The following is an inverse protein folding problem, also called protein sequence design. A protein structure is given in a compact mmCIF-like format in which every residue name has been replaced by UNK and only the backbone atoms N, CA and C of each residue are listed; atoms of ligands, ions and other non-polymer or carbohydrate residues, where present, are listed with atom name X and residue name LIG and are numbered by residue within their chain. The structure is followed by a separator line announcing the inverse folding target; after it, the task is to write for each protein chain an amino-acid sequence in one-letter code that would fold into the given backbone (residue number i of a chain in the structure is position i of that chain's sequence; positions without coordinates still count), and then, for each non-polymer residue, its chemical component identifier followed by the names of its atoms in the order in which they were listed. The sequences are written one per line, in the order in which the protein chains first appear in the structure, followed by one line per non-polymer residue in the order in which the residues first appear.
data_IF_586581630745
#
_entry.id   IF_586581630745
#
_cell.length_a   1.000
_cell.length_b   1.000
_cell.length_c   1.000
_cell.angle_alpha   90.00
_cell.angle_beta   90.00
_cell.angle_gamma   90.00
#
_symmetry.space_group_name_H-M   'P 1'
#
loop_
_entity.id
_entity.type
_entity.pdbx_description
1 polymer ?
#
# COMPACT_ATOMS: atom_id res chain seq x y z
N UNK A 1 8.97 12.13 21.52
CA UNK A 1 10.15 11.81 23.17
C UNK A 1 9.65 10.35 23.91
N UNK A 2 10.40 9.42 24.28
CA UNK A 2 10.41 8.00 24.92
C UNK A 2 10.83 8.86 26.66
N UNK A 3 9.71 8.43 26.80
CA UNK A 3 9.55 8.99 28.43
C UNK A 3 10.37 7.79 29.16
N UNK A 4 11.57 8.24 29.11
CA UNK A 4 12.30 7.37 30.53
C UNK A 4 12.75 8.56 31.75
N UNK A 5 11.70 8.51 32.38
CA UNK A 5 11.79 8.97 34.14
C UNK A 5 10.50 8.33 34.60
N UNK A 6 9.95 7.77 34.28
CA UNK A 6 9.00 7.10 34.94
C UNK A 6 8.09 5.44 34.10
N UNK A 7 8.75 5.58 32.90
CA UNK A 7 7.74 4.31 32.08
C UNK A 7 9.20 3.32 32.08
N UNK A 8 9.33 2.60 31.81
CA UNK A 8 10.21 1.08 30.95
C UNK A 8 10.24 1.48 29.85
N UNK A 9 11.58 2.15 29.16
CA UNK A 9 11.83 1.91 27.92
C UNK A 9 11.57 0.81 27.04
N UNK A 10 9.91 0.86 26.63
CA UNK A 10 10.13 -0.56 25.58
C UNK A 10 11.18 -0.51 24.80
N UNK A 11 11.38 -1.95 24.40
CA UNK A 11 12.28 -2.60 23.49
C UNK A 11 11.81 -2.35 21.86
N UNK A 12 12.26 -2.70 21.01
CA UNK A 12 11.82 -2.59 19.73
C UNK A 12 11.00 -3.86 19.45
N UNK A 13 11.76 -5.12 20.19
CA UNK A 13 10.98 -6.26 19.86
C UNK A 13 9.59 -6.02 20.88
N UNK A 14 9.06 -5.25 21.50
CA UNK A 14 8.02 -5.50 22.47
C UNK A 14 7.15 -4.15 21.83
N UNK A 15 8.04 -3.72 21.14
CA UNK A 15 6.90 -2.37 19.91
C UNK A 15 6.24 -3.32 18.85
N UNK A 16 7.26 -4.22 18.66
CA UNK A 16 7.08 -5.06 16.81
C UNK A 16 5.99 -5.77 17.61
N UNK A 17 6.11 -6.91 18.93
CA UNK A 17 4.52 -7.87 19.51
C UNK A 17 4.01 -7.05 20.26
N UNK A 18 3.13 -5.94 19.83
CA UNK A 18 2.18 -5.03 20.36
C UNK A 18 1.73 -4.55 19.11
N UNK A 19 2.63 -4.51 17.98
CA UNK A 19 2.28 -4.42 16.70
C UNK A 19 1.47 -5.77 16.16
N UNK A 20 2.01 -6.62 16.37
CA UNK A 20 1.36 -7.69 16.08
C UNK A 20 0.15 -8.50 16.95
N UNK A 21 0.03 -8.20 18.16
CA UNK A 21 -1.36 -8.10 18.71
C UNK A 21 -2.16 -6.99 18.20
N UNK A 22 -2.09 -5.79 17.73
CA UNK A 22 -2.74 -4.82 17.47
C UNK A 22 -3.61 -5.12 15.86
N UNK A 23 -2.33 -6.03 15.24
CA UNK A 23 -2.59 -6.34 13.45
C UNK A 23 -3.50 -7.55 13.47
N UNK A 24 -3.54 -8.63 14.40
CA UNK A 24 -4.28 -9.51 14.86
C UNK A 24 -5.87 -9.27 15.59
N UNK A 25 -5.89 -8.86 15.73
CA UNK A 25 -7.20 -7.93 16.31
C UNK A 25 -8.35 -6.79 15.46
N UNK A 26 -7.01 -6.35 14.66
CA UNK A 26 -8.07 -5.84 13.25
C UNK A 26 -8.03 -6.91 12.28
N UNK A 27 -7.30 -8.06 12.25
CA UNK A 27 -7.84 -8.89 11.10
C UNK A 27 -8.68 -9.79 11.51
N UNK A 28 -9.00 -10.23 12.85
CA UNK A 28 -9.97 -10.23 13.78
C UNK A 28 -11.80 -9.74 13.19
N UNK A 29 -11.59 -8.54 13.59
CA UNK A 29 -12.60 -7.48 13.86
C UNK A 29 -12.59 -7.16 12.42
N UNK A 30 -12.01 -7.29 11.02
CA UNK A 30 -12.14 -6.96 9.58
C UNK A 30 -13.19 -8.68 8.76
N UNK A 31 -14.81 -7.97 8.55
CA UNK A 31 -15.04 -8.95 7.28
C UNK A 31 -14.48 -9.22 6.44
N UNK A 32 -13.68 -8.51 5.56
CA UNK A 32 -12.88 -8.65 4.42
C UNK A 32 -11.75 -9.26 4.13
N UNK A 33 -11.48 -9.33 5.11
CA UNK A 33 -9.84 -10.31 5.52
C UNK A 33 -10.00 -11.23 5.24
N UNK A 34 -9.23 -11.91 4.37
CA UNK A 34 -9.02 -13.60 4.15
C UNK A 34 -8.14 -14.03 4.07
N UNK A 35 -7.07 -14.34 5.42
CA UNK A 35 -6.22 -14.51 5.59
C UNK A 35 -6.14 -16.48 6.01
N UNK A 36 -5.25 -17.15 5.83
CA UNK A 36 -5.66 -18.47 6.69
C UNK A 36 -4.82 -18.51 8.00
N UNK A 37 -5.57 -19.07 9.31
CA UNK A 37 -5.23 -19.46 10.04
C UNK A 37 -3.59 -19.51 10.46
N UNK A 38 -2.96 -20.43 9.75
CA UNK A 38 -1.69 -20.93 9.58
C UNK A 38 -0.46 -19.52 9.22
N UNK A 39 -0.55 -18.29 8.21
CA UNK A 39 -0.25 -17.10 7.95
C UNK A 39 -0.55 -15.95 8.74
N UNK A 40 -1.25 -15.82 9.63
CA UNK A 40 -1.91 -14.64 10.59
C UNK A 40 -0.67 -14.34 10.84
N UNK A 41 0.06 -14.91 12.18
CA UNK A 41 0.89 -14.70 12.73
C UNK A 41 2.23 -13.97 12.03
N UNK A 42 2.17 -14.41 10.63
CA UNK A 42 3.10 -13.92 9.94
C UNK A 42 3.20 -12.86 9.08
N UNK A 43 1.55 -12.38 8.71
CA UNK A 43 0.88 -11.59 7.81
C UNK A 43 1.00 -10.26 9.06
N UNK A 44 0.60 -10.78 10.28
CA UNK A 44 0.56 -9.90 11.30
C UNK A 44 2.02 -9.26 11.73
N UNK A 45 2.85 -9.44 11.71
CA UNK A 45 4.23 -9.08 11.58
C UNK A 45 5.23 -8.03 10.93
N UNK A 46 4.32 -8.69 9.45
CA UNK A 46 5.01 -7.50 8.49
C UNK A 46 3.77 -6.36 8.55
N UNK A 47 2.66 -6.55 8.96
CA UNK A 47 1.58 -5.64 9.06
C UNK A 47 2.27 -4.41 10.30
N UNK A 48 2.76 -4.92 11.34
CA UNK A 48 3.69 -4.68 12.49
C UNK A 48 4.58 -3.48 11.98
N UNK A 49 5.72 -4.18 11.41
CA UNK A 49 6.84 -3.75 11.18
C UNK A 49 6.17 -2.56 9.88
N UNK A 50 5.55 -2.96 8.78
CA UNK A 50 5.46 -1.89 7.95
C UNK A 50 4.49 -0.76 8.20
N UNK A 51 4.09 -1.08 9.23
CA UNK A 51 3.31 0.08 10.01
C UNK A 51 4.46 0.96 10.79
N UNK A 52 5.08 1.18 11.33
CA UNK A 52 6.26 1.33 12.32
C UNK A 52 7.05 1.88 10.99
N UNK A 53 7.66 1.67 10.08
CA UNK A 53 8.37 2.26 8.90
C UNK A 53 7.31 3.23 8.21
N UNK A 54 6.14 2.82 7.64
CA UNK A 54 5.38 3.96 7.11
C UNK A 54 5.17 5.14 8.04
N UNK A 55 4.91 4.71 9.22
CA UNK A 55 4.71 6.29 10.01
C UNK A 55 6.56 6.94 10.10
N UNK A 56 6.95 6.48 10.40
CA UNK A 56 8.80 7.58 10.04
C UNK A 56 8.88 7.91 9.07
N UNK A 57 8.37 7.22 7.42
CA UNK A 57 8.71 7.68 6.27
C UNK A 57 7.83 8.87 5.98
N UNK A 58 6.54 8.68 6.68
CA UNK A 58 5.12 9.80 6.26
C UNK A 58 5.46 10.93 6.54
N UNK A 59 6.30 11.62 7.29
CA UNK A 59 6.93 12.84 8.28
C UNK A 59 8.37 13.10 8.06
N UNK A 60 8.25 14.48 7.63
CA UNK A 60 9.66 14.91 7.93
C UNK A 60 10.37 14.59 9.02
N UNK A 61 11.65 13.97 8.63
CA UNK A 61 12.73 13.50 9.84
C UNK A 61 12.69 14.24 10.94
N UNK A 62 12.43 15.85 11.20
CA UNK A 62 12.89 16.18 12.47
C UNK A 62 11.26 16.83 13.04
N UNK A 63 9.98 16.44 12.47
CA UNK A 63 8.79 16.35 13.24
C UNK A 63 8.50 15.01 14.10
N UNK A 64 8.32 15.52 14.87
CA UNK A 64 7.78 15.42 16.38
C UNK A 64 6.64 14.48 16.38
N UNK A 65 6.37 13.22 16.56
CA UNK A 65 5.09 12.29 16.61
C UNK A 65 5.01 11.30 17.74
N UNK A 66 3.30 11.54 18.21
CA UNK A 66 3.02 10.05 19.13
C UNK A 66 2.70 9.00 18.83
N UNK A 67 3.22 7.84 18.92
CA UNK A 67 2.84 6.73 18.34
C UNK A 67 1.94 5.90 18.78
N UNK A 68 1.10 5.61 18.20
CA UNK A 68 0.12 4.39 19.08
C UNK A 68 -0.30 3.90 17.39
N UNK A 69 -0.35 2.30 17.79
CA UNK A 69 -0.87 1.12 16.76
C UNK A 69 -2.66 1.38 16.76
N UNK A 70 -2.99 1.64 17.71
CA UNK A 70 -4.82 1.67 16.98
C UNK A 70 -5.07 2.70 16.54
N UNK A 71 -4.31 3.69 16.42
CA UNK A 71 -4.81 5.25 15.45
C UNK A 71 -4.08 4.67 14.17
N UNK A 72 -2.50 3.91 14.70
CA UNK A 72 -2.13 3.76 13.11
C UNK A 72 -2.87 2.47 11.83
N UNK A 73 -3.70 2.09 12.72
CA UNK A 73 -4.72 0.47 12.29
C UNK A 73 -6.09 0.93 12.20
N UNK A 74 -6.37 1.88 12.33
CA UNK A 74 -7.89 2.91 11.79
C UNK A 74 -7.36 2.73 10.55
N UNK A 75 -8.90 2.45 9.87
CA UNK A 75 -9.51 2.09 8.37
C UNK A 75 -9.73 4.11 7.83
N UNK A 76 -8.64 4.24 7.46
CA UNK A 76 -8.31 5.34 6.50
C UNK A 76 -7.00 5.16 6.19
N UNK A 77 -7.42 5.78 4.27
CA UNK A 77 -5.92 5.27 3.56
C UNK A 77 -4.53 5.68 4.02
N UNK A 78 -4.23 6.35 4.78
CA UNK A 78 -3.24 6.75 5.12
C UNK A 78 -2.63 6.50 6.21
N UNK A 79 -2.63 5.13 5.95
CA UNK A 79 -1.45 4.11 6.61
C UNK A 79 -0.68 3.00 5.53
N UNK A 80 -0.31 2.08 6.63
CA UNK A 80 0.41 0.95 5.72
C UNK A 80 -0.56 -0.02 5.85
N UNK A 81 -1.66 -0.12 5.93
CA UNK A 81 -2.43 -0.92 6.14
C UNK A 81 -3.19 -0.92 4.96
N UNK A 82 -3.78 0.78 4.60
CA UNK A 82 -4.19 1.48 2.96
C UNK A 82 -3.37 0.50 1.68
N UNK A 83 -2.29 0.83 1.86
CA UNK A 83 -1.07 0.05 0.97
C UNK A 83 -1.10 -1.56 0.89
N UNK A 84 -1.27 -2.06 2.01
CA UNK A 84 -0.65 -3.56 1.75
C UNK A 84 -2.48 -4.32 1.59
N UNK A 85 -3.43 -3.34 1.81
CA UNK A 85 -5.01 -3.61 1.22
C UNK A 85 -5.04 -3.59 -0.16
N UNK A 86 -4.45 -2.24 -1.06
CA UNK A 86 -4.52 -2.00 -2.21
C UNK A 86 -3.58 -2.76 -2.93
N UNK A 87 -2.57 -2.75 -3.16
CA UNK A 87 -1.30 -4.12 -2.97
C UNK A 87 -2.34 -5.59 -3.31
N UNK A 88 -2.79 -6.12 -2.53
CA UNK A 88 -3.37 -7.27 -2.16
C UNK A 88 -4.43 -7.67 -3.39
N UNK A 89 -5.50 -6.53 -2.93
CA UNK A 89 -6.31 -6.31 -3.83
C UNK A 89 -6.31 -6.58 -5.52
N UNK A 90 -5.44 -5.31 -6.19
CA UNK A 90 -4.76 -5.68 -7.06
C UNK A 90 -3.67 -7.15 -7.50
N UNK A 91 -3.26 -7.39 -6.64
CA UNK A 91 -2.63 -9.01 -7.01
C UNK A 91 -4.06 -10.30 -7.09
N UNK A 92 -4.68 -10.18 -5.81
CA UNK A 92 -5.87 -10.76 -6.05
C UNK A 92 -6.78 -10.56 -7.34
N UNK A 93 -6.81 -9.15 -8.44
CA UNK A 93 -7.35 -9.04 -9.64
C UNK A 93 -6.77 -9.52 -10.57
N UNK A 94 -5.00 -9.77 -10.66
CA UNK A 94 -4.65 -10.33 -11.77
C UNK A 94 -4.84 -12.06 -11.39
N UNK A 95 -4.56 -11.94 -10.13
CA UNK A 95 -4.65 -13.23 -9.99
C UNK A 95 -6.61 -14.18 -10.63
N UNK A 96 -7.41 -13.15 -10.54
CA UNK A 96 -8.86 -14.14 -10.91
C UNK A 96 -8.55 -13.75 -12.31
N UNK A 97 -7.75 -12.81 -12.95
CA UNK A 97 -7.90 -12.74 -14.63
C UNK A 97 -6.55 -13.07 -15.51
N UNK A 98 -5.75 -13.99 -14.69
CA UNK A 98 -4.32 -14.35 -15.30
C UNK A 98 -4.54 -15.32 -16.46
N UNK A 99 -5.84 -15.74 -17.18
CA UNK A 99 -5.89 -15.81 -18.77
C UNK A 99 -5.29 -14.69 -19.54
N UNK A 100 -5.77 -13.46 -18.96
CA UNK A 100 -5.59 -11.89 -19.48
C UNK A 100 -4.14 -11.57 -19.32
N UNK A 101 -3.48 -12.14 -18.91
CA UNK A 101 -2.20 -11.24 -18.21
C UNK A 101 -1.25 -11.45 -20.04
N UNK A 102 -1.38 -12.53 -20.39
CA UNK A 102 -0.77 -12.72 -21.64
C UNK A 102 -0.98 -11.30 -22.89
N UNK A 103 -1.84 -11.48 -22.88
CA UNK A 103 -2.47 -10.11 -23.74
C UNK A 103 -2.24 -8.83 -23.07
N UNK A 104 -1.54 -8.18 -22.32
CA UNK A 104 -1.78 -7.62 -21.45
C UNK A 104 -0.07 -6.57 -21.74
N UNK A 105 0.87 -8.14 -22.25
CA UNK A 105 2.24 -7.89 -22.26
C UNK A 105 2.57 -7.01 -24.05
N UNK A 106 1.19 -7.75 -24.53
CA UNK A 106 1.26 -6.82 -25.91
C UNK A 106 0.58 -5.76 -26.25
N UNK A 107 0.16 -5.30 -25.01
CA UNK A 107 -0.83 -4.39 -25.71
C UNK A 107 -0.66 -2.20 -25.24
N UNK A 108 -0.61 -2.10 -26.08
CA UNK A 108 -0.33 -0.67 -26.31
C UNK A 108 -1.52 0.15 -26.12
N UNK A 109 -2.71 -0.13 -25.61
CA UNK A 109 -3.93 0.68 -25.23
C UNK A 109 -4.24 0.90 -24.53
N UNK A 110 -4.42 2.46 -23.98
CA UNK A 110 -5.24 2.44 -22.44
C UNK A 110 -6.31 2.63 -22.27
N UNK A 111 -7.35 2.51 -21.01
CA UNK A 111 -8.58 2.26 -21.07
C UNK A 111 -9.42 3.99 -21.37
N UNK A 112 -10.37 4.64 -21.67
CA UNK A 112 -10.72 5.51 -21.70
C UNK A 112 -10.00 6.38 -21.09
N UNK A 113 -9.10 7.58 -21.40
CA UNK A 113 -8.86 8.42 -20.30
C UNK A 113 -10.05 9.25 -20.01
N UNK A 114 -10.46 9.30 -18.63
CA UNK A 114 -11.45 10.19 -17.67
C UNK A 114 -9.96 10.73 -17.06
N UNK A 115 -10.99 12.06 -16.40
CA UNK A 115 -9.87 12.77 -15.64
C UNK A 115 -9.42 12.29 -14.17
N UNK A 116 -9.58 11.44 -13.45
CA UNK A 116 -9.51 10.26 -12.75
C UNK A 116 -8.48 9.52 -13.52
N UNK A 117 -8.53 9.01 -14.41
CA UNK A 117 -7.25 7.57 -14.74
C UNK A 117 -5.84 9.01 -14.91
N UNK A 118 -6.79 10.05 -15.75
CA UNK A 118 -5.37 11.32 -15.69
C UNK A 118 -4.80 11.59 -14.51
N UNK A 119 -5.20 11.53 -13.36
CA UNK A 119 -4.83 11.83 -12.06
C UNK A 119 -3.69 10.63 -11.96
N UNK A 120 -3.94 9.42 -12.00
CA UNK A 120 -3.40 8.32 -11.97
C UNK A 120 -2.04 8.55 -12.63
N UNK A 121 -2.13 8.30 -14.26
CA UNK A 121 -1.21 8.60 -14.13
C UNK A 121 0.12 9.81 -14.27
N UNK A 122 -0.38 11.02 -14.44
CA UNK A 122 0.33 12.12 -13.67
C UNK A 122 1.17 11.59 -12.22
N UNK A 123 0.38 10.93 -11.63
CA UNK A 123 0.94 10.25 -10.40
C UNK A 123 2.27 9.35 -10.10
N UNK A 124 2.06 8.31 -11.54
CA UNK A 124 3.04 7.48 -11.28
C UNK A 124 4.12 8.43 -12.36
N UNK A 125 3.79 9.23 -13.31
CA UNK A 125 5.10 10.00 -14.03
C UNK A 125 5.52 10.52 -12.95
N UNK A 126 4.59 11.37 -11.87
CA UNK A 126 5.93 11.87 -11.20
C UNK A 126 7.12 11.30 -9.68
N UNK A 127 6.48 9.51 -9.66
CA UNK A 127 6.88 9.11 -8.79
C UNK A 127 8.58 9.02 -9.15
N UNK A 128 9.12 8.79 -10.25
CA UNK A 128 10.31 8.91 -10.34
C UNK A 128 11.18 10.52 -10.05
N UNK A 129 10.69 11.23 -10.07
CA UNK A 129 11.13 12.91 -10.17
C UNK A 129 10.60 12.92 -8.20
N UNK A 130 9.38 12.33 -7.83
CA UNK A 130 9.61 12.50 -6.26
C UNK A 130 10.56 11.46 -5.61
N UNK A 131 11.15 10.40 -5.80
CA UNK A 131 12.18 9.84 -5.08
C UNK A 131 13.57 10.80 -5.64
N UNK A 132 13.54 11.03 -6.94
CA UNK A 132 14.91 11.93 -6.95
C UNK A 132 15.00 13.11 -5.73
N UNK A 133 13.72 13.69 -5.56
CA UNK A 133 13.32 15.13 -4.76
C UNK A 133 13.90 13.97 -3.24
N UNK A 134 13.12 13.26 -2.81
CA UNK A 134 13.61 12.75 -1.92
C UNK A 134 15.47 12.28 -1.63
N UNK A 135 16.37 12.08 -2.82
CA UNK A 135 17.43 11.65 -2.39
C UNK A 135 17.90 12.65 -1.96
N UNK A 136 17.57 13.71 -3.03
CA UNK A 136 18.47 15.71 -2.94
C UNK A 136 18.17 15.79 -1.51
N UNK A 137 16.76 16.18 -1.07
CA UNK A 137 16.27 16.44 0.24
C UNK A 137 16.53 15.29 1.33
N UNK A 138 17.07 14.28 1.10
CA UNK A 138 17.05 13.27 2.48
C UNK A 138 15.82 13.19 2.69
N UNK A 139 14.81 13.31 2.21
CA UNK A 139 13.41 13.16 3.14
C UNK A 139 12.72 12.01 2.50
N UNK A 140 12.07 10.95 3.29
CA UNK A 140 11.29 10.33 2.65
C UNK A 140 9.89 10.75 2.75
N UNK A 141 9.68 11.37 3.24
CA UNK A 141 8.47 11.74 3.34
C UNK A 141 7.98 12.48 1.82
N UNK A 142 8.90 12.89 1.46
CA UNK A 142 8.19 13.38 -0.48
C UNK A 142 7.84 12.36 -1.15
N UNK A 143 8.50 11.41 -1.06
CA UNK A 143 8.21 9.77 -1.91
C UNK A 143 7.15 8.95 -1.43
N UNK A 144 6.87 9.36 -0.13
CA UNK A 144 5.88 8.72 0.64
C UNK A 144 4.78 9.53 0.44
N UNK A 145 4.37 10.62 0.03
CA UNK A 145 3.13 11.10 -0.18
C UNK A 145 2.96 10.91 -1.55
N UNK A 146 3.96 11.11 -2.77
CA UNK A 146 3.37 10.46 -3.75
C UNK A 146 2.74 9.54 -4.08
N UNK A 147 3.59 8.54 -3.38
CA UNK A 147 2.99 7.28 -3.13
C UNK A 147 1.46 7.10 -2.77
N UNK A 148 1.20 7.57 -1.26
CA UNK A 148 -0.15 7.88 -0.79
C UNK A 148 -0.58 8.22 -2.04
N UNK A 149 -0.66 9.20 -2.44
CA UNK A 149 -1.76 10.03 -3.40
C UNK A 149 -2.09 9.04 -4.01
N UNK A 150 -1.26 8.18 -4.73
CA UNK A 150 -1.38 7.01 -5.99
C UNK A 150 -1.89 6.24 -5.35
N UNK A 151 -1.92 5.66 -3.69
CA UNK A 151 -2.62 4.72 -3.47
C UNK A 151 -4.12 5.50 -2.56
N UNK A 152 -4.50 6.54 -2.91
CA UNK A 152 -5.71 7.29 -3.13
C UNK A 152 -6.39 7.22 -4.24
N UNK A 153 -5.83 7.65 -5.60
CA UNK A 153 -6.15 8.24 -6.48
C UNK A 153 -6.81 6.59 -7.32
N UNK A 154 -6.04 5.69 -6.97
CA UNK A 154 -6.46 4.40 -7.58
C UNK A 154 -8.01 3.65 -6.86
N UNK A 155 -8.39 3.99 -6.16
CA UNK A 155 -9.45 3.56 -5.06
C UNK A 155 -10.66 3.57 -5.58
N UNK A 156 -10.93 4.61 -6.10
CA UNK A 156 -12.28 5.23 -6.63
C UNK A 156 -12.05 4.60 -8.00
N UNK A 157 -11.26 4.25 -8.90
CA UNK A 157 -10.89 3.60 -10.06
C UNK A 157 -10.95 2.51 -9.93
N UNK A 158 -10.45 1.65 -8.95
CA UNK A 158 -11.03 0.12 -8.99
C UNK A 158 -12.39 0.17 -8.57
N UNK A 159 -13.02 0.53 -7.49
CA UNK A 159 -14.48 0.60 -7.68
C UNK A 159 -15.02 0.34 -8.76
N UNK A 160 -14.86 1.54 -10.07
CA UNK A 160 -15.89 1.89 -10.57
C UNK A 160 -15.28 0.94 -12.50
N UNK A 161 -14.13 0.56 -12.47
CA UNK A 161 -13.43 0.25 -13.66
C UNK A 161 -13.02 -1.44 -13.48
N UNK A 162 -14.79 -1.82 -14.14
CA UNK A 162 -14.98 -3.67 -13.85
C UNK A 162 -13.60 -4.59 -14.66
N UNK A 163 -13.31 -5.02 -14.81
CA UNK A 163 -12.70 -5.81 -15.33
C UNK A 163 -13.21 -7.39 -15.25
N UNK A 164 -14.08 -7.93 -14.89
CA UNK A 164 -14.93 -8.88 -14.71
C UNK A 164 -16.10 -8.72 -15.68
N UNK A 165 -16.24 -9.55 -16.32
CA UNK A 165 -17.17 -10.01 -17.31
C UNK A 165 -17.25 -8.48 -18.39
N UNK A 166 -16.24 -8.21 -18.77
CA UNK A 166 -15.53 -7.24 -19.97
C UNK A 166 -15.54 -7.82 -21.06
N UNK A 167 -15.68 -7.56 -22.39
CA UNK A 167 -14.66 -7.79 -23.56
C UNK A 167 -13.37 -7.83 -23.51
N UNK A 168 -12.61 -8.53 -24.22
CA UNK A 168 -10.89 -8.17 -23.88
C UNK A 168 -10.66 -6.54 -24.13
N UNK A 169 -11.20 -5.77 -25.35
CA UNK A 169 -10.61 -4.87 -25.60
C UNK A 169 -10.68 -3.84 -24.29
N UNK A 170 -11.33 -4.01 -23.61
CA UNK A 170 -11.73 -3.50 -22.29
C UNK A 170 -11.35 -3.57 -20.95
N UNK A 171 -11.59 -4.63 -21.00
CA UNK A 171 -10.78 -5.63 -19.79
C UNK A 171 -9.19 -5.50 -19.71
N UNK A 172 -8.70 -5.76 -21.26
CA UNK A 172 -7.17 -6.05 -21.13
C UNK A 172 -6.28 -4.50 -20.81
N UNK A 173 -6.75 -3.46 -21.39
CA UNK A 173 -6.23 -2.08 -20.84
C UNK A 173 -5.98 -1.45 -19.71
N UNK A 174 -7.56 -2.27 -18.95
CA UNK A 174 -7.82 -1.24 -17.39
C UNK A 174 -6.79 -2.30 -16.73
N UNK A 175 -6.78 -3.72 -17.15
CA UNK A 175 -6.01 -4.63 -15.81
C UNK A 175 -4.45 -4.62 -16.34
N UNK A 176 -4.06 -3.79 -17.22
CA UNK A 176 -2.73 -3.10 -17.83
C UNK A 176 -2.55 -2.27 -16.78
N UNK A 177 -3.28 -1.03 -16.85
CA UNK A 177 -3.17 -0.24 -15.56
C UNK A 177 -3.14 -0.10 -14.15
N UNK A 178 -4.26 -1.30 -14.06
CA UNK A 178 -3.81 -1.84 -12.44
C UNK A 178 -2.79 -2.73 -12.31
N UNK A 179 -2.08 -3.46 -13.10
CA UNK A 179 -0.88 -4.33 -13.08
C UNK A 179 0.31 -3.27 -12.96
N UNK A 180 0.15 -2.25 -13.78
CA UNK A 180 1.07 -1.12 -13.24
C UNK A 180 1.59 -0.39 -12.11
N UNK A 181 0.03 -0.09 -11.82
CA UNK A 181 -0.47 0.50 -10.43
C UNK A 181 0.82 -0.42 -9.37
N UNK A 182 -0.15 -1.37 -9.68
CA UNK A 182 0.25 -2.61 -8.44
C UNK A 182 1.75 -2.92 -8.22
N UNK A 183 2.76 -2.81 -9.24
CA UNK A 183 4.05 -3.09 -9.52
C UNK A 183 4.54 -1.69 -8.97
N UNK A 184 4.24 -0.72 -9.52
CA UNK A 184 4.89 0.33 -8.46
C UNK A 184 5.03 0.77 -7.25
N UNK A 185 3.59 0.35 -6.65
CA UNK A 185 3.23 0.13 -5.15
C UNK A 185 4.04 -0.59 -4.67
N UNK A 186 4.10 -1.68 -5.04
CA UNK A 186 4.92 -2.97 -4.29
C UNK A 186 6.69 -2.58 -4.28
N UNK A 187 7.12 -1.61 -5.63
CA UNK A 187 8.31 -1.06 -5.92
C UNK A 187 8.97 -0.22 -5.04
N UNK A 188 7.73 0.69 -4.58
CA UNK A 188 7.74 1.89 -4.14
C UNK A 188 7.94 1.28 -2.60
N UNK A 189 6.92 0.17 -1.74
CA UNK A 189 6.66 -0.39 -0.99
C UNK A 189 8.10 -0.88 -0.01
N UNK A 190 8.83 -1.83 -1.35
CA UNK A 190 10.09 -2.05 -1.08
C UNK A 190 11.00 -1.41 -0.35
N UNK A 191 11.03 -0.42 -1.13
CA UNK A 191 11.98 1.01 -1.08
C UNK A 191 11.56 1.49 0.04
N UNK A 192 10.42 1.51 0.93
CA UNK A 192 10.12 2.50 2.05
C UNK A 192 10.82 1.50 2.82
N UNK A 193 11.29 0.07 3.02
CA UNK A 193 11.47 -0.62 4.02
C UNK A 193 9.86 -2.22 4.33
N UNK A 194 8.80 -1.33 3.75
CA UNK A 194 8.11 -2.46 3.51
C UNK A 194 7.91 -4.13 2.98
N UNK A 195 7.33 -4.84 3.43
CA UNK A 195 7.13 -6.32 2.96
C UNK A 195 5.55 -6.67 2.41
N UNK A 196 5.36 -5.84 0.94
CA UNK A 196 4.14 -5.91 0.77
C UNK A 196 3.46 -8.09 0.50
N UNK A 197 2.24 -7.52 1.13
CA UNK A 197 1.54 -9.03 1.20
C UNK A 197 0.70 -9.21 -0.03
N UNK A 198 0.27 -10.84 -0.54
CA UNK A 198 -0.36 -11.02 -1.82
C UNK A 198 -2.19 -11.26 -1.43
N UNK A 199 -2.23 -11.41 0.09
CA UNK A 199 -3.30 -11.47 0.63
C UNK A 199 -3.74 -10.93 2.08
N UNK A 200 -5.11 -10.08 1.86
CA UNK A 200 -5.86 -9.57 3.44
C UNK A 200 -6.72 -9.84 3.24
#
# INVERSE_FOLDING_TARGET
YMKLRKGKAESVDEIIEAGQEAALEFMKQSKTIKVPKSEQNEIAKILSISTIVFNNCKRARNADYEFNFKSAFALNDNNALGFQTRHSRLYSLEQRHAHLLPKIETCSELPEVTDEIRAVLNLMEQTEQSLNDSLNQLEPCVFTSNLVQLNHATGPLFAQMRVKNQPDEIAVPRLLLFSAVRSLLCSGMHLLGMTPVNQM
#
